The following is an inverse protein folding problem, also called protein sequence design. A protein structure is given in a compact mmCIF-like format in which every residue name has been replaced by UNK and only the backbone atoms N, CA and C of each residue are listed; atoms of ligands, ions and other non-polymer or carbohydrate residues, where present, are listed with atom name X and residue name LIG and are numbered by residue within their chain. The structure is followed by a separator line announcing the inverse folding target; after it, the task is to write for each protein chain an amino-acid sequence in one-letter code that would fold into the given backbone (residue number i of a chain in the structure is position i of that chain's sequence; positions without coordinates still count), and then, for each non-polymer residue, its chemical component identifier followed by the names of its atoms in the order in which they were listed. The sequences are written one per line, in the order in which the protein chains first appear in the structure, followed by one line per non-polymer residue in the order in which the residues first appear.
data_IF_541644193024
#
_entry.id   IF_541644193024
#
_cell.length_a   1.000
_cell.length_b   1.000
_cell.length_c   1.000
_cell.angle_alpha   90.00
_cell.angle_beta   90.00
_cell.angle_gamma   90.00
#
_symmetry.space_group_name_H-M   'P 1'
#
loop_
_entity.id
_entity.type
_entity.pdbx_description
1 polymer ?
#
# COMPACT_ATOMS: atom_id res chain seq x y z
N UNK A 1 -4.79 -21.27 -8.74
CA UNK A 1 -5.54 -20.50 -7.77
C UNK A 1 -5.32 -20.94 -6.82
N UNK A 2 -4.07 -20.86 -5.93
CA UNK A 2 -4.14 -21.14 -4.85
C UNK A 2 -3.86 -21.15 -3.34
N UNK A 3 -5.46 -20.91 -3.51
CA UNK A 3 -6.43 -19.37 -2.33
C UNK A 3 -6.58 -20.34 -1.39
N UNK A 4 -5.63 -21.04 -0.59
CA UNK A 4 -5.52 -22.01 0.15
C UNK A 4 -4.66 -21.35 1.23
N UNK A 5 -4.30 -20.80 1.95
CA UNK A 5 -3.49 -21.02 3.36
C UNK A 5 -3.32 -19.65 4.18
N UNK A 6 -3.69 -18.55 3.59
CA UNK A 6 -3.35 -17.45 4.34
C UNK A 6 -4.58 -16.99 4.84
N UNK A 7 -5.73 -17.73 4.93
CA UNK A 7 -6.58 -17.56 5.84
C UNK A 7 -6.26 -17.55 7.00
N UNK A 8 -5.24 -18.24 7.86
CA UNK A 8 -5.08 -19.12 9.15
C UNK A 8 -4.42 -17.88 10.08
N UNK A 9 -4.47 -16.67 10.05
CA UNK A 9 -3.85 -15.75 11.20
C UNK A 9 -4.26 -14.60 11.07
N UNK A 10 -5.74 -14.34 10.48
CA UNK A 10 -6.55 -13.20 11.35
C UNK A 10 -7.59 -14.06 11.90
N UNK A 11 -8.03 -12.93 13.27
CA UNK A 11 -8.92 -13.38 13.88
C UNK A 11 -10.79 -13.31 13.47
N UNK A 12 -10.35 -12.53 12.63
CA UNK A 12 -12.01 -12.25 11.79
C UNK A 12 -11.66 -11.73 10.35
N UNK A 13 -12.50 -12.05 9.50
CA UNK A 13 -12.77 -11.67 8.21
C UNK A 13 -12.27 -10.82 7.22
N UNK A 14 -12.73 -9.58 8.40
CA UNK A 14 -12.07 -8.23 7.62
C UNK A 14 -10.61 -8.11 8.53
N UNK A 15 -9.96 -8.64 9.04
CA UNK A 15 -8.26 -8.79 9.20
C UNK A 15 -8.02 -9.82 7.71
N UNK A 16 -8.74 -10.58 7.40
CA UNK A 16 -7.88 -11.00 6.47
C UNK A 16 -7.88 -10.24 5.35
N UNK A 17 -8.89 -9.76 5.07
CA UNK A 17 -8.99 -8.53 4.04
C UNK A 17 -7.94 -7.64 3.74
N UNK A 18 -8.22 -6.83 5.02
CA UNK A 18 -6.89 -5.59 5.17
C UNK A 18 -5.94 -6.42 4.89
N UNK A 19 -5.51 -7.80 5.38
CA UNK A 19 -4.34 -8.44 5.10
C UNK A 19 -3.65 -8.33 3.74
N UNK A 20 -4.89 -9.10 3.17
CA UNK A 20 -4.70 -9.71 1.60
C UNK A 20 -4.76 -8.13 0.99
N UNK A 21 -5.30 -7.02 1.20
CA UNK A 21 -4.99 -5.93 0.72
C UNK A 21 -3.64 -5.02 0.64
N UNK A 22 -3.05 -5.23 2.37
CA UNK A 22 -1.72 -5.02 2.61
C UNK A 22 -0.91 -5.81 1.94
N UNK A 23 -0.80 -7.63 1.81
CA UNK A 23 -0.14 -8.48 0.45
C UNK A 23 0.08 -7.64 -0.75
N UNK A 24 -1.31 -7.48 -1.08
CA UNK A 24 -0.77 -7.37 -2.98
C UNK A 24 -0.45 -5.77 -3.19
N UNK A 25 -0.93 -4.93 -1.77
CA UNK A 25 0.22 -3.37 -1.80
C UNK A 25 1.51 -3.82 -1.97
N UNK A 26 2.06 -4.46 -1.11
CA UNK A 26 3.33 -5.03 -0.57
C UNK A 26 4.31 -5.42 -1.89
N UNK A 27 3.53 -6.13 -2.69
CA UNK A 27 3.93 -7.21 -3.65
C UNK A 27 4.24 -5.95 -4.79
N UNK A 28 3.24 -5.00 -5.11
CA UNK A 28 3.16 -4.13 -6.39
C UNK A 28 4.15 -2.84 -5.82
N UNK A 29 4.55 -3.13 -4.56
CA UNK A 29 5.54 -2.08 -4.26
C UNK A 29 7.18 -2.82 -5.14
N UNK A 30 7.29 -4.48 -4.51
CA UNK A 30 8.02 -5.07 -4.84
C UNK A 30 8.43 -5.30 -6.00
N UNK A 31 7.39 -5.11 -7.15
CA UNK A 31 7.47 -5.30 -8.03
C UNK A 31 7.98 -3.71 -8.98
N UNK A 32 7.60 -2.69 -7.93
CA UNK A 32 8.69 -1.44 -8.92
C UNK A 32 9.73 -1.08 -8.11
N UNK A 33 10.07 -1.96 -7.67
CA UNK A 33 11.53 -1.28 -6.77
C UNK A 33 11.49 -0.59 -5.57
N UNK A 34 10.46 -0.32 -5.36
CA UNK A 34 9.94 0.65 -4.11
C UNK A 34 9.89 0.23 -2.95
N UNK A 35 10.37 1.02 -1.81
CA UNK A 35 10.37 0.59 -0.11
C UNK A 35 8.72 0.49 0.09
N UNK A 36 8.06 -0.67 0.24
CA UNK A 36 6.56 -0.78 0.77
C UNK A 36 6.39 0.21 2.30
N UNK A 37 7.50 -0.21 3.43
CA UNK A 37 7.18 0.98 4.05
C UNK A 37 6.88 2.22 3.95
N UNK A 38 7.78 2.70 3.56
CA UNK A 38 8.02 4.30 2.96
C UNK A 38 6.66 4.70 2.39
N UNK A 39 6.39 3.96 1.29
CA UNK A 39 4.90 3.68 0.40
C UNK A 39 4.06 3.63 1.20
N UNK A 40 3.49 2.72 1.97
CA UNK A 40 2.30 2.92 2.93
C UNK A 40 2.56 4.27 4.23
N UNK A 41 3.51 4.53 4.51
CA UNK A 41 3.74 5.49 5.37
C UNK A 41 3.44 6.78 4.91
N UNK A 42 3.12 7.38 3.37
CA UNK A 42 3.30 8.44 2.52
C UNK A 42 1.84 8.70 2.48
N UNK A 43 1.03 7.39 1.89
CA UNK A 43 -0.46 6.92 1.83
C UNK A 43 -0.78 7.50 3.05
N UNK A 44 -0.39 6.94 4.58
CA UNK A 44 -1.41 7.27 5.61
C UNK A 44 -0.84 8.62 5.90
N UNK A 45 0.15 9.59 5.62
CA UNK A 45 0.48 10.73 6.11
C UNK A 45 -0.35 11.78 5.14
N UNK A 46 -0.81 11.44 3.74
CA UNK A 46 -1.31 12.21 2.74
C UNK A 46 -2.52 11.69 2.53
N UNK A 47 -3.50 11.26 2.95
CA UNK A 47 -4.33 10.39 3.36
C UNK A 47 -5.74 11.29 2.50
N UNK A 48 -5.62 12.57 2.34
CA UNK A 48 -6.50 13.52 1.81
C UNK A 48 -6.32 13.59 0.87
N UNK A 49 -4.98 13.82 0.03
CA UNK A 49 -4.01 14.22 -1.31
C UNK A 49 -4.28 12.72 -2.20
N UNK A 50 -4.26 11.40 -1.34
CA UNK A 50 -4.24 10.15 -1.69
C UNK A 50 -5.83 9.88 -2.34
N UNK A 51 -6.86 10.17 -1.94
CA UNK A 51 -8.47 10.50 -2.53
C UNK A 51 -8.70 11.43 -2.99
N UNK A 52 -7.62 12.52 -3.05
CA UNK A 52 -8.08 13.65 -4.41
C UNK A 52 -7.48 13.08 -5.63
N UNK A 53 -6.44 12.47 -5.64
CA UNK A 53 -6.12 12.15 -7.05
C UNK A 53 -5.06 10.75 -6.67
N UNK A 54 -5.65 9.69 -6.68
CA UNK A 54 -5.16 8.50 -6.84
C UNK A 54 -4.37 8.00 -7.66
N UNK A 55 -4.56 8.29 -8.64
CA UNK A 55 -3.17 7.96 -9.81
C UNK A 55 -2.34 8.77 -9.25
N UNK A 56 -2.11 9.55 -9.07
CA UNK A 56 -0.51 10.35 -8.52
C UNK A 56 0.24 9.73 -7.28
N UNK A 57 -0.75 8.83 -6.71
CA UNK A 57 -0.03 7.87 -5.32
C UNK A 57 0.42 6.50 -5.35
N UNK A 58 0.21 6.04 -6.74
CA UNK A 58 0.84 4.77 -6.97
C UNK A 58 2.32 4.39 -6.67
N UNK A 59 2.78 3.52 -6.27
CA UNK A 59 4.12 3.18 -6.01
C UNK A 59 5.11 3.96 -6.89
N UNK A 60 5.21 3.81 -8.03
CA UNK A 60 6.05 3.93 -9.22
C UNK A 60 5.85 5.71 -9.23
N UNK A 61 5.34 6.57 -8.58
CA UNK A 61 5.14 7.95 -9.02
C UNK A 61 4.62 8.76 -7.71
N UNK A 62 4.22 8.14 -6.91
CA UNK A 62 3.94 8.90 -5.17
C UNK A 62 4.94 9.85 -4.89
N UNK A 63 6.51 9.36 -5.26
CA UNK A 63 7.53 10.25 -5.00
C UNK A 63 7.86 11.69 -5.92
N UNK A 64 7.03 11.96 -6.52
CA UNK A 64 6.89 12.86 -6.94
C UNK A 64 5.50 13.95 -6.61
N UNK A 65 4.56 13.61 -6.04
CA UNK A 65 3.28 14.00 -5.03
C UNK A 65 4.03 14.23 -3.50
N UNK A 66 5.13 13.80 -3.36
CA UNK A 66 5.92 14.06 -1.83
C UNK A 66 6.17 15.69 -1.70
N UNK A 67 5.85 16.05 -0.63
CA UNK A 67 6.36 17.58 -0.46
C UNK A 67 7.29 17.54 -0.03
N UNK A 68 8.55 19.01 -0.33
CA UNK A 68 9.88 18.91 -0.04
C UNK A 68 10.36 18.32 0.77
N UNK A 69 10.02 18.70 2.04
CA UNK A 69 10.06 18.48 3.03
C UNK A 69 9.65 16.99 3.86
N UNK A 70 8.94 16.09 3.40
CA UNK A 70 8.86 14.43 3.41
C UNK A 70 10.31 13.84 2.46
N UNK A 71 10.85 14.56 1.61
CA UNK A 71 11.71 13.63 1.03
C UNK A 71 13.15 13.52 1.81
#
# INVERSE_FOLDING_TARGET
ILNRKNSLFYKTEHGAFIGDMFMSLIHTCNLGHVNPFDYLTALQKHTSEVFKNPGNWMPWNYQASLPINDS
#
